data_IF_418848607851
#
_entry.id   IF_418848607851
#
_cell.length_a   1.000
_cell.length_b   1.000
_cell.length_c   1.000
_cell.angle_alpha   90.00
_cell.angle_beta   90.00
_cell.angle_gamma   90.00
#
_symmetry.space_group_name_H-M   'P 1'
#
loop_
_entity.id
_entity.type
_entity.pdbx_description
1 polymer ?
#
# COMPACT_ATOMS: atom_id res chain seq x y z
N UNK A 1 13.67 -8.79 5.04
CA UNK A 1 12.34 -9.25 3.85
C UNK A 1 10.95 -9.17 4.81
N UNK A 2 10.37 -8.68 4.50
CA UNK A 2 9.22 -7.90 5.13
C UNK A 2 8.28 -9.70 5.25
N UNK A 3 8.09 -10.44 5.87
CA UNK A 3 7.22 -11.70 5.68
C UNK A 3 5.81 -11.17 5.66
N UNK A 4 5.18 -11.99 4.43
CA UNK A 4 3.76 -11.81 3.84
C UNK A 4 2.53 -12.70 4.36
N UNK A 5 2.75 -13.01 5.68
CA UNK A 5 1.85 -13.67 6.71
C UNK A 5 0.29 -12.90 5.96
N UNK A 6 -0.24 -14.47 6.54
CA UNK A 6 -2.20 -13.62 6.96
C UNK A 6 -2.17 -12.34 7.52
N UNK A 7 -1.83 -12.26 8.35
CA UNK A 7 -2.23 -10.89 8.92
C UNK A 7 -1.81 -9.57 7.91
N UNK A 8 -0.92 -9.55 7.20
CA UNK A 8 -0.65 -8.76 5.98
C UNK A 8 -1.78 -8.90 5.52
N UNK A 9 -1.91 -10.03 4.76
CA UNK A 9 -3.38 -10.34 4.07
C UNK A 9 -4.71 -9.49 4.20
N UNK A 10 -4.64 -9.33 6.33
CA UNK A 10 -6.25 -9.03 5.90
C UNK A 10 -5.97 -7.51 6.33
N UNK A 11 -4.74 -7.23 6.30
CA UNK A 11 -4.68 -5.40 5.82
C UNK A 11 -4.79 -5.36 4.36
N UNK A 12 -3.89 -5.86 3.30
CA UNK A 12 -3.97 -6.07 2.23
C UNK A 12 -5.70 -5.84 1.50
N UNK A 13 -6.34 -6.32 2.16
CA UNK A 13 -7.73 -6.81 1.58
C UNK A 13 -8.80 -5.16 2.22
N UNK A 14 -8.11 -5.34 3.64
CA UNK A 14 -9.06 -4.18 4.18
C UNK A 14 -8.55 -2.84 3.40
N UNK A 15 -7.56 -2.56 2.99
CA UNK A 15 -6.80 -1.67 2.07
C UNK A 15 -7.59 -1.22 0.99
N UNK A 16 -7.64 -2.87 0.21
CA UNK A 16 -8.23 -2.26 -1.44
C UNK A 16 -9.36 -2.05 -1.23
N UNK A 17 -10.47 -2.85 0.19
CA UNK A 17 -11.94 -2.40 0.34
C UNK A 17 -12.06 -1.25 -0.19
N UNK A 18 -11.26 -0.54 1.23
CA UNK A 18 -11.40 0.70 1.77
C UNK A 18 -11.02 1.79 0.31
N UNK A 19 -10.33 1.55 -0.74
CA UNK A 19 -10.15 2.24 -1.89
C UNK A 19 -10.83 2.00 -3.16
N UNK A 20 -11.31 1.04 -3.41
CA UNK A 20 -12.71 0.46 -4.17
C UNK A 20 -14.13 1.18 -3.77
N UNK A 21 -13.83 1.68 -2.49
CA UNK A 21 -15.06 2.17 -2.16
C UNK A 21 -14.99 3.99 -2.07
N UNK A 22 -14.03 4.33 -2.56
CA UNK A 22 -13.32 5.71 -2.74
C UNK A 22 -13.46 6.09 -4.27
N UNK A 23 -13.51 4.77 -5.39
CA UNK A 23 -13.42 4.81 -6.87
C UNK A 23 -12.42 5.03 -7.20
N UNK A 24 -11.22 4.41 -6.16
CA UNK A 24 -9.51 4.24 -6.61
C UNK A 24 -9.38 2.74 -6.60
N UNK A 25 -9.37 2.58 -7.57
CA UNK A 25 -8.93 0.66 -7.91
C UNK A 25 -7.25 0.56 -8.25
N UNK A 26 -6.32 -0.04 -7.87
CA UNK A 26 -5.19 0.35 -7.40
C UNK A 26 -4.31 -1.31 -7.91
N UNK A 27 -3.44 -1.27 -8.88
CA UNK A 27 -2.89 -2.70 -8.87
C UNK A 27 -2.27 -3.99 -7.81
N UNK A 28 -2.87 -4.63 -7.20
CA UNK A 28 -2.63 -5.90 -5.56
C UNK A 28 -1.24 -5.66 -5.03
N UNK A 29 -0.51 -5.22 -6.35
CA UNK A 29 1.17 -5.32 -5.77
C UNK A 29 1.10 -3.92 -5.48
N UNK A 30 0.70 -2.74 -5.43
CA UNK A 30 1.11 -1.45 -5.57
C UNK A 30 0.54 -1.28 -3.63
N UNK A 31 -0.85 -2.43 -3.88
CA UNK A 31 -1.76 -2.50 -2.21
C UNK A 31 -0.57 -3.16 -1.05
N UNK A 32 -0.11 -4.33 -1.93
CA UNK A 32 0.58 -5.29 -1.13
C UNK A 32 2.21 -4.40 -0.63
N UNK A 33 2.46 -3.76 -1.37
CA UNK A 33 3.88 -2.39 -1.17
C UNK A 33 3.52 -1.59 -0.40
N UNK A 34 2.22 -1.13 -0.48
CA UNK A 34 1.87 0.13 0.68
C UNK A 34 1.74 -0.39 2.01
N UNK A 35 1.43 -1.82 2.09
CA UNK A 35 0.97 -2.51 3.61
C UNK A 35 2.70 -2.83 4.20
N UNK A 36 3.39 -3.43 3.15
CA UNK A 36 4.73 -3.50 4.00
C UNK A 36 5.29 -2.11 4.15
N UNK A 37 5.17 -1.37 3.35
CA UNK A 37 5.68 -0.16 4.00
C UNK A 37 5.45 0.34 5.70
N UNK A 38 4.22 0.87 5.41
CA UNK A 38 3.20 1.29 6.99
C UNK A 38 3.81 0.12 7.82
N UNK A 39 3.74 -1.08 7.49
CA UNK A 39 3.86 -2.29 9.10
C UNK A 39 5.83 -2.11 9.44
N UNK A 40 6.51 -2.10 8.39
CA UNK A 40 8.02 -1.75 8.57
C UNK A 40 8.19 -0.28 8.85
N UNK A 41 7.10 0.46 9.22
CA UNK A 41 7.11 2.14 9.55
C UNK A 41 8.11 2.83 8.44
N UNK A 42 8.13 2.44 7.32
CA UNK A 42 9.14 2.48 5.94
C UNK A 42 8.54 3.76 4.94
N UNK A 43 9.19 4.47 4.35
CA UNK A 43 8.49 5.08 3.11
C UNK A 43 8.96 4.03 1.81
N UNK A 44 7.96 4.66 0.79
CA UNK A 44 8.05 3.91 -1.00
C UNK A 44 8.89 5.28 -1.37
N UNK A 45 9.61 4.73 -2.08
CA UNK A 45 10.56 5.75 -2.95
C UNK A 45 10.39 5.42 -4.60
N UNK A 46 9.86 5.93 -5.41
CA UNK A 46 8.99 5.46 -6.81
C UNK A 46 8.89 6.89 -6.96
N UNK A 47 8.61 6.42 -8.67
CA UNK A 47 8.05 7.55 -9.60
C UNK A 47 6.37 7.43 -9.65
N UNK A 48 6.30 6.09 -9.62
CA UNK A 48 4.73 6.03 -10.08
C UNK A 48 3.96 6.78 -8.52
N UNK A 49 2.75 7.14 -9.34
CA UNK A 49 1.56 8.09 -8.74
C UNK A 49 0.53 7.34 -8.33
N UNK A 50 0.58 5.71 -8.15
CA UNK A 50 -0.40 4.80 -7.97
C UNK A 50 -0.10 5.02 -5.84
N UNK A 51 0.85 5.37 -5.76
CA UNK A 51 0.71 5.60 -3.81
C UNK A 51 0.28 6.58 -3.52
N UNK A 52 0.42 7.95 -4.52
CA UNK A 52 -0.19 9.14 -3.88
C UNK A 52 -1.95 8.83 -3.72
N UNK A 53 -2.05 7.86 -4.23
CA UNK A 53 -3.73 7.48 -3.74
C UNK A 53 -4.15 7.22 -2.15
N UNK A 54 -2.94 6.51 -2.01
CA UNK A 54 -3.17 5.62 -0.44
C UNK A 54 -2.68 6.64 0.82
N UNK A 55 -3.89 7.04 1.42
CA UNK A 55 -4.31 7.75 2.39
C UNK A 55 -3.13 7.22 3.51
N UNK A 56 -1.41 7.97 3.92
CA UNK A 56 -1.17 7.77 5.03
C UNK A 56 0.17 6.74 5.11
N UNK A 57 0.43 6.97 3.26
CA UNK A 57 1.74 6.37 3.16
C UNK A 57 2.48 7.35 2.97
N UNK A 58 3.64 6.75 3.06
CA UNK A 58 4.84 7.91 3.10
C UNK A 58 5.67 7.87 1.95
N UNK A 59 5.81 8.48 0.72
CA UNK A 59 6.07 8.33 -0.09
C UNK A 59 7.43 9.28 -1.20
N UNK A 60 8.59 9.29 -1.36
CA UNK A 60 9.52 9.93 -1.47
C UNK A 60 10.06 9.66 -2.80
N UNK A 61 10.75 10.79 -3.58
CA UNK A 61 10.78 11.04 -5.01
C UNK A 61 12.04 10.88 -5.16
N UNK A 62 12.79 10.03 -6.04
CA UNK A 62 14.14 10.42 -6.42
C UNK A 62 14.34 11.54 -7.05
#
# INVERSE_FOLDING_TARGET
MVPTNASLWDEVWQLAWKLDRQGKVLPLQDIVIACCANRAGAAVMTTDRHFDLIDGLTVIRP
#
